data_IF_261327111195
#
_entry.id   IF_261327111195
#
_cell.length_a   1.000
_cell.length_b   1.000
_cell.length_c   1.000
_cell.angle_alpha   90.00
_cell.angle_beta   90.00
_cell.angle_gamma   90.00
#
_symmetry.space_group_name_H-M   'P 1'
#
loop_
_entity.id
_entity.type
_entity.pdbx_description
1 polymer ?
#
# COMPACT_ATOMS: atom_id res chain seq x y z
N UNK A 1 13.93 10.01 -10.50
CA UNK A 1 12.61 9.30 -11.42
C UNK A 1 12.27 8.28 -10.39
N UNK A 2 12.67 6.96 -10.49
CA UNK A 2 12.41 5.92 -9.78
C UNK A 2 12.25 6.15 -8.08
N UNK A 3 13.23 6.92 -7.27
CA UNK A 3 13.52 6.99 -6.14
C UNK A 3 12.24 8.13 -5.31
N UNK A 4 12.31 9.55 -6.38
CA UNK A 4 11.23 10.00 -6.16
C UNK A 4 9.51 9.98 -5.75
N UNK A 5 9.78 8.91 -6.95
CA UNK A 5 7.94 8.40 -6.80
C UNK A 5 7.92 7.75 -5.58
N UNK A 6 8.27 6.87 -5.47
CA UNK A 6 9.07 5.91 -4.44
C UNK A 6 8.76 6.82 -2.64
N UNK A 7 9.88 8.01 -2.56
CA UNK A 7 9.39 8.98 -1.81
C UNK A 7 8.45 10.05 -1.59
N UNK A 8 7.75 10.29 -2.53
CA UNK A 8 6.68 10.46 -2.74
C UNK A 8 5.48 9.78 -2.31
N UNK A 9 5.00 8.86 -2.80
CA UNK A 9 4.37 7.45 -2.33
C UNK A 9 4.56 7.15 -0.89
N UNK A 10 5.23 7.28 -0.15
CA UNK A 10 6.07 6.86 1.22
C UNK A 10 5.42 7.81 1.67
N UNK A 11 5.89 9.03 1.52
CA UNK A 11 5.56 10.06 2.32
C UNK A 11 3.91 10.56 2.30
N UNK A 12 3.34 10.00 0.74
CA UNK A 12 1.97 10.53 1.00
C UNK A 12 1.13 9.38 1.74
N UNK A 13 1.51 8.52 1.87
CA UNK A 13 1.23 7.25 2.36
C UNK A 13 1.11 7.22 3.70
N UNK A 14 2.35 7.58 4.81
CA UNK A 14 2.87 7.86 5.81
C UNK A 14 1.73 8.96 6.20
N UNK A 15 1.83 10.25 5.34
CA UNK A 15 0.78 11.26 5.79
C UNK A 15 -0.90 11.60 5.97
N UNK A 16 -0.99 10.58 4.54
CA UNK A 16 -2.76 9.89 4.71
C UNK A 16 -2.61 8.41 5.37
N UNK A 17 -2.90 7.80 5.02
CA UNK A 17 -2.96 6.77 5.92
C UNK A 17 -2.55 5.98 7.48
N UNK A 18 -1.25 6.19 7.05
CA UNK A 18 -0.10 5.95 8.24
C UNK A 18 -0.31 7.16 9.06
N UNK A 19 -0.94 8.56 9.47
CA UNK A 19 -1.29 9.42 9.57
C UNK A 19 -2.46 10.50 10.12
N UNK A 20 -2.04 11.71 10.33
CA UNK A 20 -3.11 12.82 11.00
C UNK A 20 -4.12 13.38 9.81
N UNK A 21 -4.07 12.87 8.61
CA UNK A 21 -5.18 13.58 7.72
C UNK A 21 -6.52 12.81 8.18
N UNK A 22 -7.41 13.67 7.96
CA UNK A 22 -8.75 13.46 8.12
C UNK A 22 -9.02 12.45 6.51
N UNK A 23 -9.63 11.43 6.98
CA UNK A 23 -10.33 10.72 5.69
C UNK A 23 -11.71 11.50 5.23
N UNK A 24 -11.75 11.78 4.29
CA UNK A 24 -12.79 12.20 3.29
C UNK A 24 -13.35 10.49 2.93
N UNK A 25 -14.93 10.50 3.22
CA UNK A 25 -16.00 9.44 2.97
C UNK A 25 -16.06 9.92 1.42
N UNK A 26 -16.63 9.66 0.19
CA UNK A 26 -16.97 9.89 -1.22
C UNK A 26 -18.00 8.96 -1.14
N UNK A 27 -18.52 9.60 -2.60
CA UNK A 27 -19.08 9.00 -3.47
C UNK A 27 -19.20 9.18 -4.73
N UNK A 28 -18.73 8.11 -5.88
CA UNK A 28 -18.58 8.24 -7.13
C UNK A 28 -19.15 7.07 -7.86
N UNK A 29 -20.04 7.58 -8.87
CA UNK A 29 -20.76 6.63 -9.51
C UNK A 29 -21.92 5.80 -8.96
N UNK A 30 -22.12 5.77 -7.48
CA UNK A 30 -22.64 4.99 -6.71
C UNK A 30 -22.19 4.10 -5.76
N UNK A 31 -20.83 4.04 -5.66
CA UNK A 31 -19.57 3.84 -4.69
C UNK A 31 -18.83 4.19 -3.87
N UNK A 32 -19.18 3.77 -2.84
CA UNK A 32 -18.68 4.50 -0.84
C UNK A 32 -17.28 4.25 -1.35
N UNK A 33 -16.54 5.12 -1.10
CA UNK A 33 -14.87 5.48 -1.37
C UNK A 33 -14.73 5.68 -0.15
N UNK A 34 -13.13 6.00 0.58
CA UNK A 34 -12.59 6.77 1.01
C UNK A 34 -11.25 6.91 0.34
N UNK A 35 -10.86 8.65 1.24
CA UNK A 35 -9.65 8.99 0.35
C UNK A 35 -8.99 9.87 1.58
N UNK A 36 -7.82 9.99 0.82
CA UNK A 36 -6.69 10.69 1.55
C UNK A 36 -6.30 11.47 0.60
N UNK A 37 -5.79 13.01 0.70
CA UNK A 37 -4.77 14.46 -0.19
C UNK A 37 -3.95 14.21 0.72
N UNK A 38 -2.81 14.68 0.17
CA UNK A 38 -1.69 15.26 1.19
C UNK A 38 -0.83 16.38 -0.42
N UNK A 39 -0.36 17.31 0.10
CA UNK A 39 0.27 18.34 -0.96
C UNK A 39 1.35 19.16 0.33
N UNK A 40 2.17 19.60 -0.53
CA UNK A 40 3.45 20.28 0.69
C UNK A 40 3.91 20.92 -0.41
N UNK A 41 4.23 21.30 -1.54
CA UNK A 41 4.22 21.93 -2.91
C UNK A 41 5.31 21.68 -3.83
N UNK A 42 5.85 20.59 -3.36
CA UNK A 42 7.03 19.99 -3.76
C UNK A 42 6.46 18.45 -4.43
N UNK A 43 5.26 17.88 -3.79
CA UNK A 43 4.25 16.33 -3.89
C UNK A 43 2.77 16.85 -3.81
N UNK A 44 2.74 16.16 -4.69
CA UNK A 44 1.09 16.02 -4.76
C UNK A 44 0.89 14.66 -5.07
N UNK A 45 0.33 13.98 -3.51
CA UNK A 45 -0.45 12.63 -3.62
C UNK A 45 -2.06 12.71 -3.36
N UNK A 46 -2.51 11.05 -4.07
CA UNK A 46 -3.86 11.25 -4.00
C UNK A 46 -4.00 9.70 -3.71
N UNK A 47 -5.16 9.26 -2.75
CA UNK A 47 -5.68 7.77 -2.32
C UNK A 47 -6.80 7.88 -2.72
N UNK A 48 -7.54 6.78 -3.13
CA UNK A 48 -8.71 6.32 -2.73
C UNK A 48 -9.22 4.91 -3.43
N UNK A 49 -9.68 4.25 -1.91
CA UNK A 49 -10.20 3.35 -1.45
C UNK A 49 -11.18 2.41 -1.34
N UNK A 50 -11.47 1.39 -1.98
CA UNK A 50 -12.60 0.64 -0.97
C UNK A 50 -11.86 -0.27 0.23
N UNK A 51 -12.51 -1.49 0.64
CA UNK A 51 -11.91 -2.55 1.76
C UNK A 51 -10.56 -3.10 1.36
N UNK A 52 -10.79 -3.38 -0.24
CA UNK A 52 -10.27 -4.64 -0.70
C UNK A 52 -9.61 -3.83 -1.82
N UNK A 53 -8.78 -2.48 -2.10
CA UNK A 53 -8.28 -1.88 -3.28
C UNK A 53 -8.53 -0.63 -3.09
N UNK A 54 -7.46 -0.15 -4.24
CA UNK A 54 -7.64 1.42 -4.60
C UNK A 54 -7.01 1.50 -5.31
N UNK A 55 -6.34 3.06 -5.45
CA UNK A 55 -5.50 3.59 -6.79
C UNK A 55 -5.06 4.65 -5.66
N UNK A 56 -3.76 4.98 -5.68
CA UNK A 56 -2.75 6.26 -5.17
C UNK A 56 -2.70 7.25 -7.08
N UNK A 57 -2.68 7.90 -6.48
CA UNK A 57 -1.88 9.22 -8.11
C UNK A 57 -0.78 10.29 -7.29
N UNK A 58 0.29 9.98 -7.65
CA UNK A 58 1.31 10.77 -7.58
C UNK A 58 1.88 11.65 -8.34
N UNK A 59 2.21 13.40 -7.96
CA UNK A 59 2.93 13.81 -9.49
C UNK A 59 3.77 14.52 -8.44
N UNK A 60 5.60 14.36 -8.89
CA UNK A 60 6.06 15.20 -8.55
C UNK A 60 7.01 15.93 -9.82
N UNK A 61 7.27 17.18 -9.81
CA UNK A 61 7.30 18.07 -11.33
C UNK A 61 6.31 17.99 -12.25
N UNK A 62 6.94 17.42 -13.26
CA UNK A 62 5.88 17.10 -14.51
C UNK A 62 5.52 15.92 -14.24
N UNK A 63 6.25 14.64 -14.23
CA UNK A 63 5.62 13.35 -13.63
C UNK A 63 4.41 12.60 -12.83
N UNK A 64 3.55 12.01 -13.83
CA UNK A 64 2.32 12.01 -13.08
C UNK A 64 2.74 9.87 -13.22
N UNK A 65 2.94 9.54 -11.87
CA UNK A 65 2.73 8.22 -11.72
C UNK A 65 1.03 8.17 -10.35
N UNK A 66 0.75 6.37 -11.11
CA UNK A 66 -0.35 6.09 -10.69
C UNK A 66 0.03 4.82 -9.88
N UNK A 67 -0.17 3.85 -8.76
CA UNK A 67 -0.26 3.05 -8.22
C UNK A 67 -1.84 2.34 -7.98
N UNK A 68 -2.35 1.56 -8.48
CA UNK A 68 -3.65 0.52 -8.32
C UNK A 68 -3.04 -0.27 -7.50
N UNK A 69 -4.23 -1.18 -6.65
CA UNK A 69 -3.90 -1.93 -5.70
C UNK A 69 -5.18 -2.50 -5.53
N UNK A 70 -5.13 -4.29 -5.24
CA UNK A 70 -5.98 -4.72 -5.03
C UNK A 70 -5.47 -5.84 -3.97
N UNK A 71 -6.88 -6.70 -3.16
CA UNK A 71 -6.13 -7.57 -2.22
C UNK A 71 -7.19 -7.79 -1.21
N UNK A 72 -6.80 -8.40 0.13
CA UNK A 72 -7.57 -8.54 1.13
C UNK A 72 -6.73 -9.03 2.65
N UNK A 73 -7.71 -9.07 3.29
CA UNK A 73 -7.39 -10.01 4.72
C UNK A 73 -7.65 -11.22 4.39
N UNK A 74 -7.44 -12.52 5.37
CA UNK A 74 -8.11 -13.75 5.37
C UNK A 74 -9.32 -13.75 5.73
N UNK A 75 -10.68 -14.40 5.09
CA UNK A 75 -11.89 -14.67 5.94
C UNK A 75 -12.20 -14.52 7.02
N UNK A 76 -13.29 -13.57 7.74
CA UNK A 76 -13.48 -13.40 9.10
C UNK A 76 -13.41 -14.41 9.94
N UNK A 77 -13.88 -15.43 9.54
CA UNK A 77 -13.87 -17.27 10.06
C UNK A 77 -12.59 -17.91 10.49
N UNK A 78 -11.74 -17.87 9.40
CA UNK A 78 -10.41 -18.33 9.40
C UNK A 78 -9.87 -17.58 10.03
N UNK A 79 -9.78 -15.92 9.96
CA UNK A 79 -8.98 -15.28 11.17
C UNK A 79 -9.17 -15.45 12.65
N UNK A 80 -10.78 -15.76 12.99
CA UNK A 80 -11.49 -16.35 14.13
C UNK A 80 -10.34 -17.35 14.88
N UNK A 81 -10.69 -18.69 13.82
CA UNK A 81 -9.48 -19.67 14.14
C UNK A 81 -8.39 -19.99 14.27
N UNK A 82 -7.60 -18.52 14.00
CA UNK A 82 -6.51 -18.07 13.84
C UNK A 82 -5.97 -17.14 16.17
N UNK A 83 -7.26 -16.79 16.23
CA UNK A 83 -7.17 -16.09 17.09
C UNK A 83 -6.92 -14.58 17.17
N UNK A 84 -7.54 -14.02 15.78
CA UNK A 84 -7.14 -13.04 14.73
C UNK A 84 -8.36 -12.16 14.47
N UNK A 85 -8.47 -10.38 14.90
CA UNK A 85 -9.29 -10.01 14.19
C UNK A 85 -8.34 -9.04 12.41
N UNK A 86 -9.71 -9.12 11.60
CA UNK A 86 -8.85 -8.09 10.35
C UNK A 86 -8.36 -6.89 11.41
N UNK A 87 -8.78 -5.75 12.17
CA UNK A 87 -8.11 -4.91 12.61
C UNK A 87 -6.77 -5.51 13.23
N UNK A 88 -6.37 -5.92 13.75
CA UNK A 88 -4.90 -6.61 14.01
C UNK A 88 -3.85 -7.00 12.98
N UNK A 89 -4.43 -7.23 11.86
CA UNK A 89 -4.09 -7.67 10.58
C UNK A 89 -3.04 -6.22 10.02
N UNK A 90 -4.27 -5.76 9.86
CA UNK A 90 -3.94 -3.88 9.60
C UNK A 90 -3.10 -3.00 10.94
N UNK A 91 -3.32 -3.29 11.73
CA UNK A 91 -2.59 -2.53 12.60
C UNK A 91 -0.82 -3.18 12.12
N UNK A 92 -0.68 -4.28 11.96
CA UNK A 92 0.33 -5.13 11.67
C UNK A 92 0.92 -4.69 10.49
N UNK A 93 0.03 -4.41 9.34
CA UNK A 93 0.65 -3.75 8.31
C UNK A 93 0.87 -1.97 8.31
N UNK A 94 0.45 -1.53 8.96
CA UNK A 94 0.55 -0.21 9.40
C UNK A 94 1.92 -0.25 10.00
N UNK A 95 2.36 -0.73 10.86
CA UNK A 95 3.33 -1.24 12.18
C UNK A 95 4.66 -1.35 10.94
N UNK A 96 4.56 -2.28 10.42
CA UNK A 96 5.51 -2.58 9.27
C UNK A 96 6.35 -1.63 7.79
N UNK A 97 4.73 -1.16 7.53
CA UNK A 97 5.18 0.09 6.49
C UNK A 97 5.96 1.55 7.93
N UNK A 98 5.51 1.48 9.28
CA UNK A 98 6.36 2.40 9.45
C UNK A 98 7.94 2.23 9.92
N UNK A 99 7.79 0.56 10.37
CA UNK A 99 8.79 0.61 10.53
C UNK A 99 10.06 0.28 9.56
N UNK A 100 9.65 -0.24 8.32
CA UNK A 100 10.35 -0.07 6.94
C UNK A 100 11.05 1.24 6.06
N UNK A 101 9.65 2.16 6.43
CA UNK A 101 9.42 3.26 5.74
C UNK A 101 10.33 3.27 4.12
N UNK A 102 10.91 3.92 3.82
CA UNK A 102 11.64 3.63 2.04
C UNK A 102 12.08 2.55 1.67
N UNK A 103 11.72 1.69 2.80
CA UNK A 103 12.13 0.18 1.96
C UNK A 103 11.51 -0.52 2.07
N UNK A 104 9.72 -0.37 2.51
CA UNK A 104 8.58 -1.33 2.07
C UNK A 104 7.97 -0.39 0.57
N UNK A 105 8.00 -1.07 -0.29
CA UNK A 105 7.41 -0.91 -1.37
C UNK A 105 7.73 0.11 -2.69
N UNK A 106 8.17 -0.61 -3.97
CA UNK A 106 8.11 -0.44 -4.95
C UNK A 106 9.70 -0.87 -5.73
N UNK A 107 10.53 -0.77 -4.77
CA UNK A 107 11.83 -1.03 -5.80
C UNK A 107 12.92 -2.29 -5.23
N UNK A 108 12.84 -2.63 -4.37
CA UNK A 108 13.38 -4.16 -3.75
C UNK A 108 12.42 -4.96 -3.25
N UNK A 109 12.62 -6.00 -3.34
CA UNK A 109 12.31 -7.28 -2.37
C UNK A 109 12.53 -6.70 -1.17
N UNK A 110 11.57 -7.35 -0.01
CA UNK A 110 11.81 -6.36 1.32
C UNK A 110 11.06 -8.09 2.28
N UNK A 111 11.65 -8.55 2.91
CA UNK A 111 11.37 -9.71 3.79
C UNK A 111 12.00 -9.44 5.57
N UNK A 112 10.73 -9.25 6.14
CA UNK A 112 10.69 -9.33 7.45
C UNK A 112 10.78 -10.30 8.02
N UNK A 113 11.08 -11.18 8.61
CA UNK A 113 10.84 -12.51 9.29
C UNK A 113 11.06 -11.99 10.71
N UNK A 114 9.77 -13.12 11.38
CA UNK A 114 10.20 -13.34 13.08
C UNK A 114 10.23 -11.91 13.96
N UNK A 115 8.95 -11.02 14.01
CA UNK A 115 8.80 -10.71 14.88
C UNK A 115 7.08 -11.08 15.40
N UNK A 116 7.18 -11.84 16.81
CA UNK A 116 6.52 -12.56 17.27
C UNK A 116 5.05 -13.40 16.69
N UNK A 117 5.50 -13.87 15.60
CA UNK A 117 4.88 -15.11 14.67
C UNK A 117 4.44 -14.09 13.54
N UNK A 118 5.03 -12.68 13.07
CA UNK A 118 4.45 -12.35 12.10
C UNK A 118 6.08 -11.93 10.85
N UNK A 119 5.45 -12.42 9.86
CA UNK A 119 6.21 -12.29 8.35
C UNK A 119 5.54 -11.26 8.12
N UNK A 120 6.40 -9.93 7.18
CA UNK A 120 6.36 -9.23 6.41
C UNK A 120 6.55 -9.69 4.99
N UNK A 121 6.32 -9.59 3.98
CA UNK A 121 7.17 -9.44 2.47
C UNK A 121 6.06 -9.01 1.51
N UNK A 122 7.49 -8.33 1.05
CA UNK A 122 7.23 -7.17 -0.51
C UNK A 122 7.96 -8.12 -1.65
N UNK A 123 7.05 -8.52 -2.55
CA UNK A 123 8.17 -8.92 -3.67
C UNK A 123 7.60 -8.12 -5.04
N UNK A 124 8.59 -7.96 -6.02
CA UNK A 124 8.72 -7.19 -7.13
C UNK A 124 8.24 -8.26 -8.07
N UNK A 125 6.91 -8.84 -9.23
CA UNK A 125 6.86 -9.67 -9.71
C UNK A 125 7.20 -9.11 -11.01
N UNK A 126 7.61 -8.16 -11.64
CA UNK A 126 8.02 -7.13 -12.93
C UNK A 126 8.51 -6.30 -12.86
N UNK A 127 9.61 -6.14 -13.46
CA UNK A 127 9.97 -4.17 -13.74
C UNK A 127 9.99 -4.16 -15.13
N UNK A 128 9.37 -4.06 -15.66
CA UNK A 128 9.64 -3.43 -17.45
C UNK A 128 10.08 -2.17 -17.52
N UNK A 129 11.28 -1.74 -17.87
CA UNK A 129 11.80 -0.46 -17.89
C UNK A 129 11.42 -0.22 -19.11
N UNK A 130 10.95 -0.69 -20.09
CA UNK A 130 10.85 0.33 -21.65
C UNK A 130 9.61 0.94 -21.25
N UNK A 131 8.68 0.53 -20.70
CA UNK A 131 7.09 0.81 -20.43
C UNK A 131 7.06 1.32 -19.00
N UNK A 132 8.08 1.36 -18.21
CA UNK A 132 8.13 2.15 -17.15
C UNK A 132 7.09 1.51 -15.84
N UNK A 133 6.63 0.10 -15.89
CA UNK A 133 5.76 -0.70 -15.36
C UNK A 133 6.31 -1.60 -14.33
N UNK A 134 5.53 -1.32 -13.14
CA UNK A 134 6.35 -2.01 -12.16
C UNK A 134 5.29 -3.08 -11.25
N UNK A 135 5.12 -4.46 -11.22
CA UNK A 135 4.01 -5.26 -10.51
C UNK A 135 4.60 -5.94 -9.13
N UNK A 136 3.68 -6.06 -8.57
CA UNK A 136 4.49 -6.80 -7.29
C UNK A 136 3.34 -7.16 -6.07
N UNK A 137 4.25 -7.93 -5.32
CA UNK A 137 2.87 -8.40 -4.32
C UNK A 137 3.35 -8.21 -2.73
N UNK A 138 2.41 -8.08 -2.07
CA UNK A 138 2.78 -7.38 -0.42
C UNK A 138 1.72 -8.95 0.09
N UNK A 139 1.93 -9.24 1.31
CA UNK A 139 1.87 -10.25 1.93
C UNK A 139 2.15 -10.09 3.70
N UNK A 140 1.21 -10.52 4.06
CA UNK A 140 1.79 -10.26 5.80
C UNK A 140 1.26 -12.27 6.12
N UNK A 141 2.20 -12.70 6.82
CA UNK A 141 2.15 -13.74 7.40
C UNK A 141 1.54 -13.76 9.00
N UNK A 142 1.01 -14.57 9.50
CA UNK A 142 0.80 -15.05 11.04
C UNK A 142 1.29 -16.78 10.88
N UNK A 143 1.87 -17.21 11.79
CA UNK A 143 2.43 -18.66 11.74
C UNK A 143 2.56 -19.23 10.77
N UNK A 144 3.20 -18.76 10.06
CA UNK A 144 3.31 -18.99 8.51
C UNK A 144 2.19 -19.27 7.40
N UNK A 145 0.70 -18.71 8.51
CA UNK A 145 -0.18 -18.60 7.32
C UNK A 145 -0.87 -17.64 6.61
N UNK A 146 -0.74 -16.94 5.55
CA UNK A 146 -0.78 -16.31 4.59
C UNK A 146 -1.82 -15.32 5.19
N UNK A 147 -2.42 -14.33 5.78
CA UNK A 147 -3.28 -13.64 6.65
C UNK A 147 -4.11 -12.16 5.82
N UNK A 148 -3.11 -11.72 4.93
CA UNK A 148 -3.29 -10.28 4.24
C UNK A 148 -2.26 -10.67 2.91
N UNK A 149 -2.65 -9.98 2.04
CA UNK A 149 -2.41 -10.12 0.56
C UNK A 149 -2.80 -8.87 -0.38
N UNK A 150 -1.83 -8.17 -0.78
CA UNK A 150 -2.17 -7.14 -2.01
C UNK A 150 -0.98 -7.43 -3.34
N UNK A 151 -1.81 -6.84 -4.21
CA UNK A 151 -1.23 -7.22 -5.09
C UNK A 151 -1.28 -5.65 -5.94
N UNK A 152 -0.30 -5.48 -6.77
CA UNK A 152 0.03 -3.73 -6.82
C UNK A 152 0.34 -3.50 -8.58
N UNK A 153 0.08 -2.43 -9.06
CA UNK A 153 0.83 -1.90 -10.62
C UNK A 153 1.12 -0.61 -10.55
N UNK A 154 2.14 0.08 -10.60
CA UNK A 154 2.84 0.86 -10.78
C UNK A 154 2.99 1.27 -11.57
N UNK A 155 2.78 2.48 -12.94
CA UNK A 155 2.28 2.86 -14.15
C UNK A 155 2.66 4.39 -14.10
N UNK A 156 3.61 4.58 -15.09
CA UNK A 156 3.19 6.44 -15.33
C UNK A 156 2.19 6.81 -15.91
N UNK A 157 1.38 7.73 -15.98
CA UNK A 157 0.25 8.44 -16.36
C UNK A 157 0.31 9.14 -17.27
N UNK A 158 1.40 10.32 -17.18
CA UNK A 158 1.95 11.22 -18.19
C UNK A 158 3.50 10.99 -17.90
#
# INVERSE_FOLDING_TARGET
MKKQITDALTKGLLAGYGGKTDFTKLIRGGFELSASHFDDGDIIYHDEWTRNGGQEIVKVGEEIFTRVYAGGCLKKEELIKLGLEEKTVIEKLIGRIKESGDKTRLFENCIAKNKNDWDYEYKILDDDKDIGVITGKEIIRYKNIVVFVHVFVLSPVK
#
